data_IF_860731023888
#
_entry.id   IF_860731023888
#
_cell.length_a   1.000
_cell.length_b   1.000
_cell.length_c   1.000
_cell.angle_alpha   90.00
_cell.angle_beta   90.00
_cell.angle_gamma   90.00
#
_symmetry.space_group_name_H-M   'P 1'
#
loop_
_entity.id
_entity.type
_entity.pdbx_description
1 polymer ?
#
# COMPACT_ATOMS: atom_id res chain seq x y z
N UNK A 1 69.09 -11.30 4.22
CA UNK A 1 67.72 -11.09 3.80
C UNK A 1 66.28 -12.08 4.18
N UNK A 2 65.65 -11.66 5.00
CA UNK A 2 64.85 -12.34 6.03
C UNK A 2 63.40 -12.01 5.48
N UNK A 3 62.98 -13.10 4.44
CA UNK A 3 61.34 -12.72 3.75
C UNK A 3 59.61 -13.39 5.08
N UNK A 4 59.84 -12.59 5.59
CA UNK A 4 58.49 -12.53 6.36
C UNK A 4 57.61 -13.03 5.66
N UNK A 5 57.17 -14.30 5.50
CA UNK A 5 55.57 -14.44 4.48
C UNK A 5 54.31 -13.82 5.89
N UNK A 6 53.54 -12.79 5.56
CA UNK A 6 52.98 -12.33 5.86
C UNK A 6 51.49 -13.11 5.01
N UNK A 7 50.85 -14.02 5.91
CA UNK A 7 49.75 -15.02 5.86
C UNK A 7 48.65 -13.97 6.18
N UNK A 8 47.88 -13.33 4.87
CA UNK A 8 46.61 -13.20 4.87
C UNK A 8 45.59 -13.86 5.38
N UNK A 9 44.18 -13.83 6.41
CA UNK A 9 43.81 -14.41 6.54
C UNK A 9 42.31 -13.54 6.00
N UNK A 10 42.02 -14.27 4.88
CA UNK A 10 40.80 -13.99 4.07
C UNK A 10 39.77 -14.38 4.92
N UNK A 11 39.32 -13.27 5.82
CA UNK A 11 38.11 -13.85 6.25
C UNK A 11 36.14 -13.56 5.70
N UNK A 12 35.89 -14.62 4.80
CA UNK A 12 34.76 -14.95 4.15
C UNK A 12 33.70 -14.49 5.13
N UNK A 13 33.11 -13.36 5.44
CA UNK A 13 31.85 -13.22 5.74
C UNK A 13 31.05 -13.18 5.01
N UNK A 14 30.32 -14.60 5.12
CA UNK A 14 28.99 -15.35 4.67
C UNK A 14 28.00 -14.79 5.64
N UNK A 15 27.60 -14.35 4.46
CA UNK A 15 26.04 -13.27 4.99
C UNK A 15 25.14 -14.05 4.91
N UNK A 16 24.83 -15.50 5.99
CA UNK A 16 24.05 -16.17 5.96
C UNK A 16 22.52 -15.69 5.70
N UNK A 17 21.89 -15.69 4.47
CA UNK A 17 20.54 -14.97 3.90
C UNK A 17 19.51 -15.71 4.58
N UNK A 18 19.30 -15.59 5.74
CA UNK A 18 17.93 -15.81 6.89
C UNK A 18 17.08 -16.66 5.66
N UNK A 19 16.59 -17.69 5.49
CA UNK A 19 15.60 -17.84 4.33
C UNK A 19 14.17 -16.81 4.57
N UNK A 20 13.75 -16.20 3.80
CA UNK A 20 12.31 -15.02 3.83
C UNK A 20 11.26 -16.62 4.08
N UNK A 21 10.51 -16.83 5.12
CA UNK A 21 9.47 -17.53 4.95
C UNK A 21 7.87 -16.60 4.18
N UNK A 22 7.43 -17.38 3.20
CA UNK A 22 6.85 -16.82 2.40
C UNK A 22 4.98 -17.85 2.85
N UNK A 23 3.95 -17.10 2.72
CA UNK A 23 2.85 -17.43 3.43
C UNK A 23 2.24 -16.72 1.70
N UNK A 24 1.87 -17.67 0.92
CA UNK A 24 0.93 -17.52 -0.07
C UNK A 24 -0.69 -17.73 0.34
N UNK A 25 -1.25 -16.23 -0.02
CA UNK A 25 -3.17 -16.36 0.16
C UNK A 25 -3.75 -17.81 -0.05
N UNK A 26 -3.43 -18.02 -1.10
CA UNK A 26 -4.30 -19.47 -1.92
C UNK A 26 -4.18 -20.20 -0.88
N UNK A 27 -3.16 -20.70 -0.07
CA UNK A 27 -2.87 -21.65 0.87
C UNK A 27 -3.73 -21.37 2.42
N UNK A 28 -4.24 -20.60 2.22
CA UNK A 28 -5.65 -19.73 3.10
C UNK A 28 -7.05 -19.87 2.37
N UNK A 29 -6.94 -20.16 1.69
CA UNK A 29 -8.30 -20.16 0.49
C UNK A 29 -8.86 -18.92 0.38
N UNK A 30 -7.56 -18.09 -0.41
CA UNK A 30 -8.30 -17.22 -1.38
C UNK A 30 -8.54 -17.57 -2.66
N UNK A 31 -9.21 -16.96 -3.10
CA UNK A 31 -9.45 -17.92 -4.73
C UNK A 31 -9.79 -16.20 -5.83
N UNK A 32 -8.83 -16.94 -6.88
CA UNK A 32 -8.81 -15.92 -8.16
C UNK A 32 -9.49 -15.47 -8.48
N UNK A 33 -10.87 -15.42 -8.16
CA UNK A 33 -11.81 -15.71 -9.14
C UNK A 33 -12.75 -14.34 -9.49
N UNK A 34 -12.05 -13.20 -8.14
CA UNK A 34 -12.98 -11.88 -8.00
C UNK A 34 -14.07 -12.13 -7.78
N UNK A 35 -14.63 -12.80 -7.12
CA UNK A 35 -15.37 -13.25 -6.50
C UNK A 35 -16.26 -13.73 -4.99
N UNK A 36 -14.94 -14.51 -4.75
CA UNK A 36 -15.12 -15.34 -3.40
C UNK A 36 -14.57 -14.18 -2.48
N UNK A 37 -14.92 -13.79 -1.28
CA UNK A 37 -13.97 -13.04 -0.18
C UNK A 37 -13.20 -13.78 0.36
N UNK A 38 -11.68 -12.86 -0.35
CA UNK A 38 -10.75 -13.45 0.04
C UNK A 38 -10.23 -12.92 1.13
N UNK A 39 -10.54 -11.58 1.83
CA UNK A 39 -10.62 -11.19 3.19
C UNK A 39 -9.67 -11.97 4.83
N UNK A 40 -10.12 -13.13 4.94
CA UNK A 40 -9.79 -13.71 5.59
C UNK A 40 -8.59 -15.14 5.55
N UNK A 41 -8.18 -14.74 4.04
CA UNK A 41 -7.02 -16.02 3.89
C UNK A 41 -6.09 -14.24 4.22
N UNK A 42 -6.13 -12.86 3.56
CA UNK A 42 -5.35 -11.97 3.77
C UNK A 42 -5.18 -12.13 5.29
N UNK A 43 -5.87 -12.10 6.14
CA UNK A 43 -5.75 -11.84 7.76
C UNK A 43 -4.61 -12.81 8.55
N UNK A 44 -5.08 -14.03 7.54
CA UNK A 44 -4.65 -15.25 8.17
C UNK A 44 -3.27 -15.54 7.44
N UNK A 45 -2.51 -14.55 6.24
CA UNK A 45 -1.57 -15.17 6.17
C UNK A 45 -0.41 -13.53 6.80
N UNK A 46 -1.16 -12.31 7.05
CA UNK A 46 -0.48 -11.44 7.82
C UNK A 46 0.03 -11.83 9.40
N UNK A 47 -1.38 -12.53 9.87
CA UNK A 47 -0.80 -12.50 11.62
C UNK A 47 -0.22 -14.03 11.75
N UNK A 48 0.16 -14.99 10.55
CA UNK A 48 1.47 -15.81 10.60
C UNK A 48 3.12 -14.94 10.09
N UNK A 49 2.43 -14.44 9.40
CA UNK A 49 3.95 -13.21 9.11
C UNK A 49 4.16 -12.22 10.06
N UNK A 50 3.32 -11.59 11.15
CA UNK A 50 3.39 -10.91 11.78
C UNK A 50 4.03 -11.75 12.94
N UNK A 51 3.40 -13.20 13.31
CA UNK A 51 4.14 -14.26 14.49
C UNK A 51 5.12 -14.70 14.15
N UNK A 52 5.87 -14.63 13.03
CA UNK A 52 7.21 -14.76 12.40
C UNK A 52 8.68 -14.36 13.13
N UNK A 53 9.29 -15.13 13.57
CA UNK A 53 10.99 -14.24 13.90
C UNK A 53 11.61 -14.03 12.60
N UNK A 54 11.34 -14.44 11.71
CA UNK A 54 12.39 -13.73 10.85
C UNK A 54 11.68 -12.88 10.26
N UNK A 55 11.97 -12.03 9.25
CA UNK A 55 11.41 -11.49 8.08
C UNK A 55 10.44 -12.51 6.74
N UNK A 56 9.10 -11.88 7.05
CA UNK A 56 8.16 -12.78 6.43
C UNK A 56 7.84 -12.40 4.86
N UNK A 57 7.40 -12.90 3.55
CA UNK A 57 6.87 -12.50 2.86
C UNK A 57 5.55 -13.22 2.86
N UNK A 58 4.26 -11.93 2.24
CA UNK A 58 3.17 -12.64 2.18
C UNK A 58 3.06 -12.12 0.13
N UNK A 59 2.62 -13.69 -0.34
CA UNK A 59 2.48 -14.26 -1.72
C UNK A 59 1.10 -13.94 -2.22
N UNK A 60 1.19 -13.12 -3.25
CA UNK A 60 -0.49 -12.82 -3.76
C UNK A 60 -0.07 -13.13 -5.40
N UNK A 61 -0.37 -14.72 -6.05
CA UNK A 61 -0.28 -15.04 -6.84
C UNK A 61 -1.30 -14.21 -8.27
N UNK A 62 -1.25 -14.21 -9.37
CA UNK A 62 -1.78 -13.85 -10.45
C UNK A 62 -3.16 -14.13 -10.32
N UNK A 63 -4.19 -13.31 -10.56
CA UNK A 63 -5.49 -13.42 -10.42
C UNK A 63 -6.32 -12.26 -9.77
N UNK A 64 -7.83 -12.59 -9.59
CA UNK A 64 -8.54 -11.59 -9.04
C UNK A 64 -9.24 -11.85 -7.51
N UNK A 65 -8.84 -11.29 -6.78
CA UNK A 65 -9.38 -11.40 -5.14
C UNK A 65 -10.02 -10.42 -4.78
N UNK A 66 -11.21 -10.72 -4.51
CA UNK A 66 -12.28 -10.13 -4.16
C UNK A 66 -11.71 -9.51 -2.33
N UNK A 67 -12.14 -8.76 -2.04
CA UNK A 67 -12.28 -8.17 -0.57
C UNK A 67 -13.15 -7.72 -0.39
N UNK A 68 -14.30 -8.32 0.46
CA UNK A 68 -15.43 -8.07 0.06
C UNK A 68 -16.03 -7.03 1.40
N UNK A 69 -14.92 -6.43 2.46
CA UNK A 69 -15.20 -5.82 3.44
C UNK A 69 -13.72 -4.91 3.53
N UNK A 70 -13.77 -3.94 4.16
CA UNK A 70 -12.50 -3.35 4.65
C UNK A 70 -11.64 -3.95 6.06
N UNK A 71 -10.62 -3.87 5.59
CA UNK A 71 -9.36 -5.00 6.37
C UNK A 71 -8.29 -4.16 7.35
N UNK A 72 -8.03 -4.78 8.17
CA UNK A 72 -6.59 -3.73 8.86
C UNK A 72 -5.76 -4.82 9.17
N UNK A 73 -4.66 -4.30 8.98
CA UNK A 73 -3.38 -5.06 9.55
C UNK A 73 -2.86 -4.37 10.44
N UNK A 74 -2.98 -4.76 11.66
CA UNK A 74 -2.33 -4.25 12.79
C UNK A 74 -0.95 -5.03 13.04
N UNK A 75 -0.03 -3.54 13.33
CA UNK A 75 1.43 -3.91 13.61
C UNK A 75 1.54 -4.48 15.34
N UNK A 76 0.58 -3.86 16.07
CA UNK A 76 0.69 -4.24 17.79
C UNK A 76 1.05 -5.72 18.03
N UNK A 77 1.90 -5.64 18.97
CA UNK A 77 2.65 -6.92 18.96
C UNK A 77 2.96 -8.00 18.05
N UNK A 78 3.79 -7.29 16.66
CA UNK A 78 4.17 -7.91 16.10
C UNK A 78 5.64 -8.47 16.10
N UNK A 79 5.80 -9.33 15.95
CA UNK A 79 7.50 -9.65 15.99
C UNK A 79 8.38 -9.90 15.08
N UNK A 80 7.38 -10.09 13.73
CA UNK A 80 8.54 -9.70 12.74
C UNK A 80 9.15 -8.55 12.54
N UNK A 81 10.65 -8.85 12.18
CA UNK A 81 11.21 -7.24 11.78
C UNK A 81 10.83 -6.55 11.06
N UNK A 82 10.20 -7.34 9.63
CA UNK A 82 9.88 -6.78 8.21
C UNK A 82 8.52 -7.85 8.02
N UNK A 83 7.98 -6.99 6.72
CA UNK A 83 6.89 -7.97 6.52
C UNK A 83 6.90 -7.56 5.02
N UNK A 84 6.50 -8.11 3.81
CA UNK A 84 6.73 -7.41 2.28
C UNK A 84 5.50 -8.55 1.52
N UNK A 85 4.45 -7.54 1.18
CA UNK A 85 3.99 -7.80 0.40
C UNK A 85 4.10 -7.55 -1.51
N UNK A 86 4.41 -9.63 -1.24
CA UNK A 86 4.82 -9.38 -3.22
C UNK A 86 3.57 -9.60 -3.77
N UNK A 87 2.80 -8.76 -4.78
CA UNK A 87 1.76 -8.92 -5.23
C UNK A 87 1.34 -9.14 -6.84
N UNK A 88 1.29 -10.38 -7.11
CA UNK A 88 0.94 -10.55 -8.93
C UNK A 88 -0.44 -10.47 -9.72
N UNK A 89 -1.09 -10.31 -8.66
CA UNK A 89 -2.50 -10.66 -8.73
C UNK A 89 -3.41 -9.23 -8.88
N UNK A 90 -4.65 -8.72 -8.26
CA UNK A 90 -5.57 -7.45 -8.47
C UNK A 90 -5.63 -7.69 -7.22
N UNK A 91 -6.12 -7.34 -5.96
CA UNK A 91 -6.92 -6.62 -5.07
C UNK A 91 -8.27 -6.10 -5.71
N UNK A 92 -9.37 -6.69 -5.54
CA UNK A 92 -10.54 -6.04 -6.31
C UNK A 92 -12.16 -5.79 -4.81
N UNK A 93 -12.38 -4.73 -4.84
CA UNK A 93 -12.97 -3.90 -3.66
C UNK A 93 -14.62 -4.82 -4.66
N UNK A 94 -15.67 -4.91 -4.04
CA UNK A 94 -17.04 -5.14 -4.30
C UNK A 94 -17.59 -3.94 -5.37
N UNK A 95 -18.27 -4.13 -6.32
CA UNK A 95 -19.03 -3.52 -7.10
C UNK A 95 -20.08 -2.40 -6.56
N UNK A 96 -20.32 -3.09 -5.65
CA UNK A 96 -21.50 -2.47 -4.69
C UNK A 96 -20.70 -1.06 -3.90
N UNK A 97 -20.69 0.07 -4.09
CA UNK A 97 -19.98 1.11 -3.52
C UNK A 97 -20.14 1.11 -2.32
N UNK A 98 -21.83 0.57 -1.71
CA UNK A 98 -21.74 0.51 -0.07
C UNK A 98 -21.07 -0.15 0.77
N UNK A 99 -20.52 -1.27 -0.14
CA UNK A 99 -20.03 -2.33 1.22
C UNK A 99 -18.46 -2.01 1.74
N UNK A 100 -17.65 -0.85 1.00
CA UNK A 100 -16.86 -0.23 1.67
C UNK A 100 -16.68 1.46 1.87
N UNK A 101 -17.91 1.86 1.42
CA UNK A 101 -17.88 3.48 1.24
C UNK A 101 -18.37 4.21 2.55
N UNK A 102 -18.63 4.09 3.88
CA UNK A 102 -18.78 3.84 5.05
C UNK A 102 -17.47 3.77 5.94
N UNK A 103 -15.89 3.12 5.55
CA UNK A 103 -15.08 2.39 5.79
C UNK A 103 -13.68 3.25 6.14
N UNK A 104 -13.92 4.36 5.53
CA UNK A 104 -12.60 4.92 5.98
C UNK A 104 -11.73 4.83 4.77
N UNK A 105 -11.04 3.85 5.46
CA UNK A 105 -9.91 3.29 4.46
C UNK A 105 -10.19 1.50 4.17
N UNK A 106 -10.06 1.22 2.90
CA UNK A 106 -10.32 -0.29 2.44
C UNK A 106 -9.31 -1.37 2.68
N UNK A 107 -8.04 -1.04 2.58
CA UNK A 107 -7.13 -1.93 3.02
C UNK A 107 -6.00 -0.88 4.23
N UNK A 108 -6.19 -0.47 5.16
CA UNK A 108 -5.51 -0.14 6.39
C UNK A 108 -4.26 -1.06 6.55
N UNK A 109 -3.43 -0.41 7.24
CA UNK A 109 -2.22 -0.41 8.22
C UNK A 109 -2.50 0.05 9.09
N UNK A 110 -2.42 -0.61 10.17
CA UNK A 110 -2.34 0.38 11.50
C UNK A 110 -0.98 0.07 12.19
N UNK A 111 -0.42 1.17 13.13
CA UNK A 111 0.62 0.64 13.73
C UNK A 111 1.87 -0.22 13.40
N UNK A 112 2.01 -0.35 12.11
CA UNK A 112 3.19 -0.73 11.81
C UNK A 112 4.36 -0.73 11.56
N UNK A 113 5.67 -1.51 11.55
CA UNK A 113 7.15 -1.17 11.14
C UNK A 113 7.67 -1.80 10.30
N UNK A 114 8.20 -1.50 9.12
CA UNK A 114 8.85 -2.03 8.42
C UNK A 114 8.24 -3.12 7.54
N UNK A 115 7.01 -2.32 6.89
CA UNK A 115 6.47 -2.68 5.79
C UNK A 115 6.66 -2.52 4.19
N UNK A 116 7.06 -3.53 3.66
CA UNK A 116 7.30 -3.51 2.02
C UNK A 116 5.62 -3.67 1.19
N UNK A 117 5.02 -3.00 0.40
CA UNK A 117 4.19 -3.31 -0.76
C UNK A 117 5.01 -3.57 -2.00
N UNK A 118 5.14 -4.96 -2.91
CA UNK A 118 5.69 -4.53 -4.11
C UNK A 118 5.03 -5.09 -4.88
N UNK A 119 4.74 -4.72 -6.28
CA UNK A 119 3.64 -4.72 -7.23
C UNK A 119 2.14 -4.99 -7.18
N UNK A 120 1.68 -5.40 -8.34
CA UNK A 120 0.06 -5.81 -8.07
C UNK A 120 -0.95 -4.53 -8.51
N UNK A 121 -2.55 -4.50 -8.39
CA UNK A 121 -3.21 -3.79 -8.63
C UNK A 121 -4.26 -3.80 -7.25
N UNK A 122 -4.69 -2.38 -7.21
CA UNK A 122 -5.86 -2.34 -6.35
C UNK A 122 -6.85 -1.91 -6.91
N UNK A 123 -8.29 -2.24 -6.62
CA UNK A 123 -9.36 -1.80 -7.61
C UNK A 123 -10.10 -1.70 -6.86
N UNK A 124 -10.91 -0.35 -6.97
CA UNK A 124 -11.78 0.24 -5.91
C UNK A 124 -12.90 0.14 -6.04
N UNK A 125 -13.32 0.33 -7.21
CA UNK A 125 -14.54 0.18 -8.21
C UNK A 125 -15.61 1.46 -7.82
N UNK A 126 -14.41 2.45 -7.70
CA UNK A 126 -15.08 3.96 -7.08
C UNK A 126 -16.36 4.47 -8.12
N UNK A 127 -16.65 3.89 -9.57
CA UNK A 127 -17.44 4.16 -10.68
C UNK A 127 -18.53 4.46 -10.39
N UNK A 128 -19.49 3.64 -9.35
CA UNK A 128 -20.66 3.83 -8.90
C UNK A 128 -20.84 4.88 -7.68
N UNK A 129 -19.81 4.67 -7.38
CA UNK A 129 -19.88 6.01 -6.58
C UNK A 129 -20.08 7.43 -6.59
N UNK A 130 -19.21 7.77 -7.75
CA UNK A 130 -18.84 8.81 -8.20
C UNK A 130 -20.21 9.24 -9.34
N UNK A 131 -20.65 8.37 -9.73
CA UNK A 131 -21.99 8.80 -10.07
C UNK A 131 -23.16 8.82 -9.66
N UNK A 132 -23.15 8.08 -8.33
CA UNK A 132 -24.29 8.96 -7.08
C UNK A 132 -24.26 10.28 -7.21
N UNK A 133 -22.97 10.37 -6.84
CA UNK A 133 -21.72 12.17 -6.32
C UNK A 133 -22.83 12.92 -7.06
N UNK A 134 -22.11 12.70 -8.59
CA UNK A 134 -22.62 13.35 -9.78
C UNK A 134 -24.08 13.94 -9.42
N UNK A 135 -25.12 12.76 -9.13
CA UNK A 135 -26.24 12.90 -9.41
C UNK A 135 -26.91 13.62 -8.13
N UNK A 136 -26.11 14.20 -7.86
CA UNK A 136 -26.82 14.81 -6.42
C UNK A 136 -27.35 13.94 -4.90
N UNK A 137 -27.67 12.73 -5.24
CA UNK A 137 -27.64 12.33 -4.21
C UNK A 137 -27.67 12.07 -2.58
N UNK A 138 -27.98 11.93 -1.54
CA UNK A 138 -27.13 11.45 -0.73
C UNK A 138 -26.30 10.34 -0.64
N UNK A 139 -25.33 10.03 -0.79
CA UNK A 139 -23.91 9.00 -1.28
C UNK A 139 -23.42 9.13 0.06
N UNK A 140 -22.56 7.61 0.23
CA UNK A 140 -21.61 7.33 1.21
C UNK A 140 -20.05 8.19 1.14
N UNK A 141 -19.45 8.69 1.70
CA UNK A 141 -18.23 9.57 1.84
C UNK A 141 -17.18 9.07 0.78
N UNK A 142 -17.36 7.91 1.06
CA UNK A 142 -16.46 7.11 0.40
C UNK A 142 -14.90 6.39 1.14
N UNK A 143 -14.39 5.54 0.22
CA UNK A 143 -13.27 4.44 0.72
C UNK A 143 -11.82 4.95 0.61
N UNK A 144 -10.86 5.50 1.75
CA UNK A 144 -9.32 5.43 0.83
C UNK A 144 -9.01 4.33 0.16
N UNK A 145 -8.45 3.62 -0.92
CA UNK A 145 -7.89 2.68 -1.40
C UNK A 145 -7.08 2.14 -0.29
N UNK A 146 -6.01 2.68 0.17
CA UNK A 146 -4.41 2.08 0.89
C UNK A 146 -4.35 3.30 2.15
N UNK A 147 -4.38 2.92 3.38
CA UNK A 147 -3.97 4.02 4.32
C UNK A 147 -2.98 3.05 5.35
N UNK A 148 -2.21 4.02 5.60
CA UNK A 148 -1.22 4.15 6.84
C UNK A 148 -1.24 4.94 8.00
N UNK A 149 -1.63 4.26 9.26
CA UNK A 149 -1.57 5.51 10.03
C UNK A 149 -0.78 4.75 10.83
N UNK A 150 0.49 5.41 12.01
CA UNK A 150 0.91 5.87 12.87
C UNK A 150 1.83 4.74 13.00
N UNK A 151 2.59 4.38 11.51
CA UNK A 151 3.51 3.24 10.81
C UNK A 151 4.84 3.94 10.64
N UNK A 152 5.94 3.14 10.58
CA UNK A 152 6.84 3.65 10.27
C UNK A 152 8.09 2.48 9.21
N UNK A 153 9.28 3.23 8.97
CA UNK A 153 9.74 2.65 7.81
C UNK A 153 8.57 2.00 6.58
N UNK A 154 7.93 2.27 5.71
CA UNK A 154 7.34 1.88 4.58
C UNK A 154 7.90 2.03 3.42
N UNK A 155 7.45 0.95 2.68
CA UNK A 155 7.95 1.12 1.23
C UNK A 155 7.10 0.24 0.26
N UNK A 156 6.71 1.79 -0.54
CA UNK A 156 5.70 1.13 -1.22
C UNK A 156 6.25 1.19 -2.87
N UNK A 157 6.10 -0.04 -3.34
CA UNK A 157 6.85 -0.15 -5.00
C UNK A 157 6.11 -0.63 -5.98
N UNK A 158 6.06 -0.35 -7.38
CA UNK A 158 5.49 -0.43 -8.01
C UNK A 158 4.37 -0.70 -8.18
N UNK A 159 3.01 -0.12 -7.43
CA UNK A 159 2.16 -0.45 -7.13
C UNK A 159 1.08 0.57 -8.08
N UNK A 160 0.30 -0.45 -8.54
CA UNK A 160 -1.08 -0.02 -8.90
C UNK A 160 -2.13 -0.19 -8.22
N UNK A 161 -3.30 1.63 -8.19
CA UNK A 161 -3.85 2.04 -7.81
C UNK A 161 -5.16 2.74 -8.50
N UNK A 162 -6.10 1.98 -8.70
CA UNK A 162 -7.09 2.42 -9.56
C UNK A 162 -8.48 2.66 -8.99
N UNK A 163 -9.30 3.64 -9.43
CA UNK A 163 -10.59 3.52 -9.07
C UNK A 163 -10.93 3.71 -7.70
N UNK A 164 -10.11 4.88 -7.11
CA UNK A 164 -10.32 4.86 -5.41
C UNK A 164 -11.88 5.71 -5.43
N UNK A 165 -12.41 4.97 -4.13
CA UNK A 165 -13.91 5.81 -3.93
C UNK A 165 -13.46 7.41 -3.41
N UNK A 166 -12.71 7.45 -2.49
CA UNK A 166 -11.93 8.74 -2.45
C UNK A 166 -10.19 9.05 -2.53
N UNK A 167 -9.40 9.04 -2.16
CA UNK A 167 -8.27 9.46 -1.95
C UNK A 167 -7.37 7.76 -2.30
N UNK A 168 -6.31 7.90 -3.17
CA UNK A 168 -5.75 6.38 -3.39
C UNK A 168 -5.07 5.83 -2.53
N UNK A 169 -4.38 6.95 -1.70
CA UNK A 169 -2.68 6.24 -0.62
C UNK A 169 -2.94 7.73 0.19
N UNK A 170 -3.57 7.30 1.81
CA UNK A 170 -2.84 7.92 3.00
C UNK A 170 -2.04 7.34 3.62
N UNK A 171 -1.32 8.84 4.07
CA UNK A 171 -0.15 8.38 5.22
C UNK A 171 -0.26 9.19 6.49
N UNK A 172 -1.10 8.85 7.60
CA UNK A 172 -1.65 9.46 8.67
C UNK A 172 -0.11 9.25 9.35
N UNK A 173 -0.05 10.47 10.43
CA UNK A 173 1.15 9.94 11.48
C UNK A 173 1.57 9.09 11.23
N UNK A 174 2.91 8.96 9.76
CA UNK A 174 3.26 8.34 9.17
C UNK A 174 5.24 8.70 9.75
N UNK A 175 6.23 7.58 9.74
CA UNK A 175 7.55 8.01 10.06
C UNK A 175 8.74 7.47 8.76
N UNK A 176 9.29 8.05 7.89
CA UNK A 176 9.86 7.50 7.01
C UNK A 176 9.23 6.37 6.02
N UNK A 177 9.09 6.90 5.05
CA UNK A 177 7.92 6.34 3.92
C UNK A 177 8.53 6.49 2.69
N UNK A 178 8.69 5.63 2.03
CA UNK A 178 9.08 5.60 0.24
C UNK A 178 8.03 5.44 -0.57
N UNK A 179 7.62 6.10 -1.40
CA UNK A 179 6.67 5.58 -2.67
C UNK A 179 7.58 5.69 -3.95
N UNK A 180 7.52 4.72 -4.82
CA UNK A 180 8.70 4.94 -5.88
C UNK A 180 7.68 4.10 -6.95
N UNK A 181 7.48 4.69 -8.54
CA UNK A 181 7.65 3.76 -9.20
C UNK A 181 5.93 3.27 -9.33
N UNK A 182 5.04 3.88 -8.65
CA UNK A 182 3.79 3.92 -8.37
C UNK A 182 2.79 4.35 -9.66
N UNK A 183 2.02 3.77 -10.43
CA UNK A 183 0.86 4.16 -10.96
C UNK A 183 -0.53 4.08 -10.74
N UNK A 184 -0.79 5.24 -10.10
CA UNK A 184 -2.29 5.82 -9.80
C UNK A 184 -3.03 6.48 -10.95
N UNK A 185 -4.43 6.07 -11.03
CA UNK A 185 -5.50 6.22 -11.81
C UNK A 185 -6.83 6.32 -11.88
N UNK A 186 -6.91 7.26 -11.96
CA UNK A 186 -8.81 7.46 -11.90
C UNK A 186 -9.24 8.69 -12.90
N UNK A 187 -10.61 8.83 -13.48
CA UNK A 187 -11.15 9.66 -14.09
C UNK A 187 -10.73 11.13 -14.07
N UNK A 188 -10.39 11.81 -14.63
CA UNK A 188 -10.40 13.24 -14.27
C UNK A 188 -11.41 14.41 -13.65
N UNK A 189 -12.60 13.38 -13.99
CA UNK A 189 -14.00 13.76 -13.14
C UNK A 189 -14.15 13.34 -12.11
N UNK A 190 -13.73 12.27 -11.60
CA UNK A 190 -13.64 11.71 -10.51
C UNK A 190 -13.58 12.75 -9.08
N UNK A 191 -14.92 12.96 -8.08
CA UNK A 191 -14.57 13.32 -6.97
C UNK A 191 -13.86 13.56 -5.67
N UNK A 192 -12.78 13.70 -5.01
CA UNK A 192 -12.05 13.32 -4.52
C UNK A 192 -11.40 12.30 -4.24
N UNK A 193 -10.98 12.20 -5.72
CA UNK A 193 -9.88 10.94 -6.15
C UNK A 193 -8.12 11.26 -5.56
N UNK A 194 -7.76 12.20 -4.60
CA UNK A 194 -6.52 12.75 -4.16
C UNK A 194 -5.52 11.31 -4.37
N UNK A 195 -4.55 11.52 -5.36
CA UNK A 195 -3.45 10.89 -5.02
C UNK A 195 -3.00 9.91 -3.90
N UNK A 196 -1.73 11.04 -3.84
CA UNK A 196 -1.35 10.57 -2.12
C UNK A 196 -1.65 11.53 -1.20
N UNK A 197 -2.32 11.45 -0.34
CA UNK A 197 -2.38 12.24 0.81
C UNK A 197 -1.67 11.68 2.20
N UNK A 198 -1.16 13.37 2.36
CA UNK A 198 -0.38 13.17 3.35
C UNK A 198 -0.87 13.75 4.48
N UNK A 199 -0.70 13.52 5.78
CA UNK A 199 -0.81 14.36 6.64
C UNK A 199 -0.16 14.06 8.38
N UNK A 200 0.18 15.10 9.18
CA UNK A 200 1.23 14.97 10.49
C UNK A 200 2.36 13.57 10.23
N UNK A 201 3.13 13.62 9.03
CA UNK A 201 3.64 12.52 8.60
C UNK A 201 5.33 12.79 8.07
N UNK A 202 6.82 12.25 8.31
CA UNK A 202 7.65 13.10 8.48
C UNK A 202 8.69 12.08 7.72
N UNK A 203 9.60 12.19 6.72
CA UNK A 203 10.67 11.49 6.29
C UNK A 203 9.97 11.32 5.12
N UNK A 204 9.36 11.83 4.44
CA UNK A 204 7.96 11.04 3.11
C UNK A 204 9.11 11.20 2.31
N UNK A 205 9.23 10.41 0.81
CA UNK A 205 9.61 10.13 -0.54
C UNK A 205 8.85 9.78 -0.98
N UNK A 206 8.93 9.99 -2.07
CA UNK A 206 7.77 10.28 -3.53
C UNK A 206 8.65 9.94 -4.58
N UNK A 207 8.88 8.77 -5.35
CA UNK A 207 10.25 8.95 -6.49
C UNK A 207 9.06 8.65 -8.22
N UNK A 208 9.27 9.10 -9.22
CA UNK A 208 9.19 8.13 -10.64
C UNK A 208 7.81 7.76 -10.63
N UNK A 209 7.00 8.32 -10.59
CA UNK A 209 5.93 7.89 -10.38
C UNK A 209 4.75 8.93 -11.09
N UNK A 210 3.69 7.63 -11.41
CA UNK A 210 2.66 8.33 -12.60
C UNK A 210 1.05 8.33 -11.72
N UNK A 211 0.25 9.68 -11.84
CA UNK A 211 -0.54 9.77 -10.62
C UNK A 211 -1.68 10.96 -12.05
N UNK A 212 -2.52 10.13 -11.90
CA UNK A 212 -4.10 10.43 -13.12
C UNK A 212 -5.04 10.48 -11.78
N UNK A 213 -5.62 11.72 -11.29
CA UNK A 213 -6.92 11.46 -10.63
C UNK A 213 -8.06 12.71 -11.15
N UNK A 214 -9.03 13.38 -10.48
CA UNK A 214 -9.83 14.14 -10.58
C UNK A 214 -9.76 15.17 -9.48
N UNK A 215 -8.54 15.05 -8.75
CA UNK A 215 -8.18 15.62 -7.52
C UNK A 215 -6.51 16.18 -7.68
N UNK A 216 -6.25 16.06 -6.35
CA UNK A 216 -4.90 16.74 -6.26
C UNK A 216 -4.13 15.07 -6.48
N UNK A 217 -2.47 15.67 -7.00
CA UNK A 217 -1.94 14.38 -7.47
C UNK A 217 -1.27 14.03 -5.92
N UNK A 218 -0.97 15.17 -5.37
CA UNK A 218 0.06 15.19 -3.80
C UNK A 218 -0.79 16.55 -3.26
N UNK A 219 -1.59 15.68 -1.88
CA UNK A 219 -2.01 16.78 -1.04
C UNK A 219 -1.18 16.52 -0.09
N UNK A 220 -0.63 17.40 0.72
CA UNK A 220 -0.09 17.77 1.87
C UNK A 220 -0.96 18.75 2.62
N UNK A 221 -1.34 18.12 3.96
CA UNK A 221 -2.04 18.51 4.93
C UNK A 221 -0.90 19.05 5.54
N UNK A 222 -2.08 19.12 7.12
CA UNK A 222 -1.10 19.74 8.32
C UNK A 222 -0.34 18.89 8.87
N UNK A 223 0.69 19.11 9.23
CA UNK A 223 1.71 18.67 10.29
C UNK A 223 3.14 17.53 9.73
N UNK A 224 2.74 18.08 8.50
CA UNK A 224 4.35 17.38 7.54
C UNK A 224 5.29 18.03 7.72
N UNK A 225 6.66 17.17 7.73
CA UNK A 225 8.27 17.76 7.69
C UNK A 225 8.74 16.58 6.82
N UNK A 226 10.09 17.60 5.72
CA UNK A 226 11.08 16.38 5.76
C UNK A 226 9.93 15.65 4.54
N UNK A 227 9.65 16.49 3.45
CA UNK A 227 8.85 15.76 2.08
C UNK A 227 10.01 15.93 0.82
N UNK A 228 10.11 14.69 0.74
CA UNK A 228 10.51 14.60 -0.72
C UNK A 228 9.67 14.16 -2.28
N UNK A 229 9.80 14.64 -3.32
CA UNK A 229 8.99 14.88 -4.06
C UNK A 229 9.55 14.80 -5.71
N UNK A 230 10.14 13.80 -6.48
CA UNK A 230 11.02 14.32 -7.72
C UNK A 230 10.30 12.64 -8.70
N UNK A 231 10.29 13.32 -10.06
CA UNK A 231 9.74 12.80 -11.34
C UNK A 231 8.78 12.50 -10.83
N UNK A 232 8.06 13.02 -10.55
CA UNK A 232 6.21 12.72 -10.29
C UNK A 232 5.42 13.22 -11.83
N UNK A 233 5.03 12.29 -12.33
CA UNK A 233 4.10 13.04 -13.42
C UNK A 233 2.57 13.08 -12.75
N UNK A 234 1.54 14.70 -13.02
CA UNK A 234 0.59 14.60 -12.82
C UNK A 234 -0.11 14.91 -13.53
N UNK A 235 -1.41 14.73 -13.47
CA UNK A 235 -2.35 15.10 -14.76
C UNK A 235 -3.13 13.99 -14.61
N UNK A 236 -4.98 14.19 -15.01
CA UNK A 236 -5.42 15.40 -15.44
C UNK A 236 -5.75 16.66 -14.42
N UNK A 237 -5.76 15.92 -12.95
CA UNK A 237 -6.09 16.57 -11.56
C UNK A 237 -5.42 17.67 -11.00
N UNK A 238 -5.37 18.17 -9.71
CA UNK A 238 -4.96 19.58 -9.40
C UNK A 238 -3.49 19.70 -9.11
N UNK A 239 -2.83 18.95 -9.44
CA UNK A 239 -1.35 18.81 -9.42
C UNK A 239 -1.42 18.81 -7.86
N UNK A 240 0.30 18.99 -7.34
CA UNK A 240 0.97 19.07 -6.07
C UNK A 240 0.13 19.97 -5.10
N UNK A 241 -0.06 20.23 -3.93
CA UNK A 241 -1.19 21.07 -3.30
C UNK A 241 -0.85 21.20 -1.70
N UNK A 242 -0.73 22.45 -1.24
CA UNK A 242 -0.49 22.29 0.16
C UNK A 242 -2.38 22.50 0.82
N UNK A 243 -3.37 21.72 1.90
CA UNK A 243 -4.20 21.60 1.98
C UNK A 243 -4.58 21.73 3.33
#
# INVERSE_FOLDING_TARGET
MVIKHIMVLLFLVFRLSSATVTYNVQTFGAKPDGRSDSKNAFLKAWNLSCNSTTPASIYVPAGRYLIASALTFSGQGCKSRAITFNIAGTLVAPSSYNAIGNAQVWIKFYVVKSVTINGGTLDAQGSSLWACKTSGKACPKGSTTLGFYHSQNIVISKLRSLNSQMFHMLLYSCKNAKIQGVSIVAPGLSPNTDGIHLTYSTGITILSSKISTGDDCVSIGPGNSNIWIEKVVCGPGHGIRYT
#
